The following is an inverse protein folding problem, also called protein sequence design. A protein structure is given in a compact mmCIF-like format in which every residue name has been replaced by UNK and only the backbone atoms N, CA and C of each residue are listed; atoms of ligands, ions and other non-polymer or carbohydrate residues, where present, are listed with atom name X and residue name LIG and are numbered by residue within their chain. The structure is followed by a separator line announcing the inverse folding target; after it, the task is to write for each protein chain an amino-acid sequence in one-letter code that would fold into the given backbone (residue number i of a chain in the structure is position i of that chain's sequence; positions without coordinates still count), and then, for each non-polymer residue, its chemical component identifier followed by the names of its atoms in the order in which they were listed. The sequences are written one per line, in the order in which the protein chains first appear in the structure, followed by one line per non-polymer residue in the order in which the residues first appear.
data_IF_817807561853
#
_entry.id   IF_817807561853
#
_cell.length_a   1.000
_cell.length_b   1.000
_cell.length_c   1.000
_cell.angle_alpha   90.00
_cell.angle_beta   90.00
_cell.angle_gamma   90.00
#
_symmetry.space_group_name_H-M   'P 1'
#
loop_
_entity.id
_entity.type
_entity.pdbx_description
1 polymer ?
#
# COMPACT_ATOMS: atom_id res chain seq x y z
N UNK A 1 -54.27 -21.67 -6.60
CA UNK A 1 -54.70 -20.50 -6.48
C UNK A 1 -54.46 -19.48 -6.68
N UNK A 2 -54.41 -19.20 -7.91
CA UNK A 2 -55.62 -18.13 -8.99
C UNK A 2 -55.27 -17.00 -8.72
N UNK A 3 -54.32 -16.82 -9.85
CA UNK A 3 -54.98 -16.42 -11.25
C UNK A 3 -55.21 -14.26 -11.35
N UNK A 4 -54.87 -13.41 -11.89
CA UNK A 4 -54.72 -13.27 -13.51
C UNK A 4 -54.48 -12.40 -13.73
N UNK A 5 -53.74 -12.02 -14.75
CA UNK A 5 -53.91 -11.58 -16.39
C UNK A 5 -54.24 -10.31 -16.22
N UNK A 6 -54.49 -9.20 -17.43
CA UNK A 6 -53.44 -9.09 -19.01
C UNK A 6 -53.64 -7.58 -19.19
N UNK A 7 -53.30 -7.16 -19.99
CA UNK A 7 -53.48 -7.68 -21.53
C UNK A 7 -52.54 -6.96 -22.64
N UNK A 8 -51.91 -7.13 -23.07
CA UNK A 8 -52.46 -7.31 -24.90
C UNK A 8 -51.67 -5.70 -25.44
N UNK A 9 -51.50 -5.52 -27.07
CA UNK A 9 -51.02 -6.22 -27.95
C UNK A 9 -50.23 -6.28 -29.10
N UNK A 10 -49.42 -6.83 -29.86
CA UNK A 10 -48.90 -6.59 -30.95
C UNK A 10 -49.77 -6.55 -32.08
N UNK A 11 -50.05 -5.77 -33.33
CA UNK A 11 -49.32 -7.78 -33.98
C UNK A 11 -48.56 -7.33 -35.54
N UNK A 12 -47.75 -8.18 -35.57
CA UNK A 12 -47.25 -9.01 -36.98
C UNK A 12 -46.83 -8.10 -38.58
N UNK A 13 -45.65 -9.44 -39.18
CA UNK A 13 -44.33 -9.12 -39.91
C UNK A 13 -45.17 -9.26 -41.46
N UNK A 14 -44.11 -9.68 -42.63
CA UNK A 14 -43.16 -9.93 -42.43
C UNK A 14 -42.01 -9.41 -43.94
N UNK A 15 -40.85 -9.69 -43.88
CA UNK A 15 -40.18 -9.92 -45.29
C UNK A 15 -39.83 -9.08 -46.15
N UNK A 16 -38.14 -9.36 -47.07
CA UNK A 16 -37.74 -8.86 -48.05
C UNK A 16 -37.07 -8.05 -48.17
N UNK A 17 -35.45 -8.03 -48.54
CA UNK A 17 -34.73 -7.66 -49.45
C UNK A 17 -34.54 -6.27 -50.43
N UNK A 18 -33.56 -5.71 -50.78
CA UNK A 18 -32.84 -5.38 -51.72
C UNK A 18 -32.82 -3.82 -52.01
N UNK A 19 -31.65 -3.27 -52.62
CA UNK A 19 -31.24 -2.06 -53.43
C UNK A 19 -32.12 -0.66 -53.31
N UNK A 20 -31.29 -0.01 -52.75
CA UNK A 20 -30.45 1.49 -53.76
C UNK A 20 -31.27 1.96 -54.36
N UNK A 21 -30.61 3.56 -54.55
CA UNK A 21 -30.58 4.42 -55.47
C UNK A 21 -31.79 5.51 -54.60
N UNK A 22 -30.94 6.63 -54.33
CA UNK A 22 -30.87 7.87 -54.76
C UNK A 22 -31.94 9.43 -54.87
N UNK A 23 -31.24 10.08 -54.13
CA UNK A 23 -31.70 11.92 -54.91
C UNK A 23 -32.33 12.61 -54.42
N UNK A 24 -31.54 13.39 -53.53
CA UNK A 24 -32.12 15.37 -53.96
C UNK A 24 -33.11 16.19 -53.23
N UNK A 25 -33.05 17.15 -52.42
CA UNK A 25 -33.52 18.18 -52.68
C UNK A 25 -32.73 19.40 -51.67
N UNK A 26 -31.99 20.58 -51.82
CA UNK A 26 -32.23 21.75 -52.84
C UNK A 26 -33.06 22.46 -52.10
N UNK A 27 -32.50 23.67 -52.05
CA UNK A 27 -33.26 25.15 -51.58
C UNK A 27 -32.26 26.39 -51.82
N UNK A 28 -32.13 26.94 -53.17
CA UNK A 28 -33.60 28.08 -53.75
C UNK A 28 -33.16 29.25 -53.05
N UNK A 29 -32.97 30.31 -53.93
CA UNK A 29 -32.47 31.81 -54.34
C UNK A 29 -33.29 32.99 -53.64
N UNK A 30 -32.84 34.12 -53.39
CA UNK A 30 -34.28 34.81 -54.45
C UNK A 30 -33.85 36.03 -55.85
N UNK A 31 -34.74 36.18 -56.54
CA UNK A 31 -34.19 37.03 -57.37
C UNK A 31 -35.39 38.08 -56.85
N UNK A 32 -35.61 39.58 -57.75
CA UNK A 32 -35.88 39.83 -58.86
C UNK A 32 -35.02 41.30 -59.21
N UNK A 33 -35.39 41.67 -60.66
CA UNK A 33 -35.96 41.86 -61.81
C UNK A 33 -36.22 43.64 -61.99
N UNK A 34 -36.46 43.93 -63.69
CA UNK A 34 -36.13 43.69 -64.52
C UNK A 34 -35.42 45.18 -65.29
N UNK A 35 -35.14 44.43 -67.02
CA UNK A 35 -35.20 45.48 -68.11
C UNK A 35 -34.76 46.79 -68.28
N UNK A 36 -33.91 46.83 -69.77
CA UNK A 36 -33.65 47.15 -70.87
C UNK A 36 -32.89 46.69 -71.60
N UNK A 37 -33.54 46.40 -72.91
CA UNK A 37 -32.96 46.73 -74.33
C UNK A 37 -32.43 47.64 -74.78
N UNK A 38 -31.10 47.37 -75.02
CA UNK A 38 -30.15 48.71 -75.97
C UNK A 38 -29.38 48.00 -76.85
N UNK A 39 -30.07 47.38 -77.69
CA UNK A 39 -29.27 46.80 -79.50
C UNK A 39 -28.44 48.18 -79.79
N UNK A 40 -26.99 47.96 -79.96
CA UNK A 40 -26.11 49.25 -80.49
C UNK A 40 -25.56 48.40 -81.34
N UNK A 41 -26.00 48.51 -82.72
CA UNK A 41 -25.74 48.63 -83.72
C UNK A 41 -24.21 49.09 -84.09
N UNK A 42 -23.23 48.03 -84.44
CA UNK A 42 -21.84 48.46 -84.62
C UNK A 42 -21.70 48.60 -86.34
N UNK A 43 -21.80 49.38 -86.83
CA UNK A 43 -21.55 49.57 -88.21
C UNK A 43 -19.75 49.28 -88.57
N UNK A 44 -18.99 48.86 -89.46
CA UNK A 44 -17.85 48.36 -89.92
C UNK A 44 -17.24 49.63 -90.31
N UNK A 45 -15.90 50.05 -89.71
CA UNK A 45 -15.21 50.99 -90.09
C UNK A 45 -14.44 49.94 -90.42
N UNK A 46 -13.65 50.50 -91.45
CA UNK A 46 -12.71 50.24 -92.86
C UNK A 46 -10.93 50.81 -92.00
N UNK A 47 -9.94 50.58 -91.98
CA UNK A 47 -8.32 50.61 -92.53
C UNK A 47 -8.02 52.05 -91.48
N UNK A 48 -6.63 52.00 -91.13
CA UNK A 48 -5.50 53.27 -90.94
C UNK A 48 -4.54 52.72 -89.96
N UNK A 49 -3.58 52.09 -90.20
CA UNK A 49 -2.14 51.25 -89.56
C UNK A 49 -1.46 53.13 -89.31
N UNK A 50 -0.84 52.31 -88.02
CA UNK A 50 0.17 53.87 -87.45
C UNK A 50 0.53 53.09 -86.18
N UNK A 51 1.49 52.31 -85.53
CA UNK A 51 2.31 52.04 -84.86
C UNK A 51 1.80 51.52 -83.58
N UNK A 52 2.46 50.08 -83.55
CA UNK A 52 2.37 49.06 -82.52
C UNK A 52 2.43 48.79 -80.93
N UNK A 53 2.63 50.39 -80.60
CA UNK A 53 3.86 50.41 -79.01
C UNK A 53 2.72 50.39 -78.00
N UNK A 54 1.38 50.99 -78.16
CA UNK A 54 0.55 51.19 -76.51
C UNK A 54 -0.09 49.87 -76.83
N UNK A 55 -0.34 48.74 -77.71
CA UNK A 55 -0.76 47.19 -78.52
C UNK A 55 0.25 46.41 -77.55
N UNK A 56 1.42 46.47 -77.63
CA UNK A 56 2.54 46.00 -76.88
C UNK A 56 2.77 45.61 -75.49
N UNK A 57 2.75 47.48 -75.29
CA UNK A 57 2.75 47.39 -73.93
C UNK A 57 1.64 47.30 -72.59
N UNK A 58 0.70 47.28 -73.38
CA UNK A 58 -0.72 46.19 -72.82
C UNK A 58 -0.49 44.89 -72.79
N UNK A 59 -0.15 44.45 -73.92
CA UNK A 59 0.03 43.07 -73.81
C UNK A 59 0.92 42.47 -72.80
N UNK A 60 2.11 43.32 -72.35
CA UNK A 60 3.48 42.84 -71.64
C UNK A 60 2.79 43.27 -70.42
N UNK A 61 1.80 44.19 -70.23
CA UNK A 61 1.41 44.58 -68.41
C UNK A 61 0.75 43.30 -67.88
N UNK A 62 -0.52 43.05 -69.26
CA UNK A 62 -1.59 41.77 -68.91
C UNK A 62 -0.13 40.40 -68.42
N UNK A 63 0.60 40.42 -69.51
CA UNK A 63 1.61 39.16 -68.93
C UNK A 63 2.23 39.02 -67.68
N UNK A 64 2.88 40.46 -67.42
CA UNK A 64 3.59 40.57 -66.02
C UNK A 64 2.42 40.32 -64.77
N UNK A 65 1.13 40.73 -64.93
CA UNK A 65 0.26 40.23 -63.74
C UNK A 65 -0.04 38.84 -63.66
N UNK A 66 -0.10 38.28 -65.29
CA UNK A 66 -0.03 36.86 -64.80
C UNK A 66 0.92 36.27 -64.75
N UNK A 67 2.16 36.45 -64.84
CA UNK A 67 3.08 35.79 -64.20
C UNK A 67 2.98 36.34 -62.77
N UNK A 68 2.81 37.43 -62.33
CA UNK A 68 3.07 37.62 -60.74
C UNK A 68 1.82 37.05 -60.04
N UNK A 69 0.12 36.72 -60.26
CA UNK A 69 -0.54 35.91 -60.04
C UNK A 69 -0.39 34.51 -60.04
N UNK A 70 0.36 34.22 -60.92
CA UNK A 70 0.94 32.78 -61.35
C UNK A 70 2.10 32.67 -59.79
N UNK A 71 2.83 33.40 -59.69
CA UNK A 71 3.96 33.80 -58.87
C UNK A 71 3.48 33.29 -57.68
N UNK A 72 1.99 34.13 -57.19
CA UNK A 72 1.52 34.32 -55.70
C UNK A 72 0.77 32.75 -55.61
N UNK A 73 0.20 32.12 -56.30
CA UNK A 73 -0.17 31.09 -56.53
C UNK A 73 0.63 29.70 -56.20
N UNK A 74 2.11 29.67 -56.76
CA UNK A 74 2.81 28.72 -56.58
C UNK A 74 3.27 28.98 -55.15
N UNK A 75 3.56 30.43 -54.80
CA UNK A 75 3.85 30.20 -52.96
C UNK A 75 3.06 30.44 -52.19
N UNK A 76 1.75 30.28 -52.97
CA UNK A 76 0.53 29.86 -52.20
C UNK A 76 0.74 28.26 -51.94
N UNK A 77 0.77 27.11 -52.83
CA UNK A 77 0.99 25.93 -52.66
C UNK A 77 2.14 25.59 -51.91
N UNK A 78 3.36 26.66 -51.94
CA UNK A 78 4.64 25.87 -51.05
C UNK A 78 4.46 26.47 -49.61
N UNK A 79 3.16 26.85 -49.33
CA UNK A 79 3.16 27.35 -47.99
C UNK A 79 2.57 26.50 -47.67
N UNK A 80 1.59 25.62 -48.48
CA UNK A 80 0.39 24.25 -47.82
C UNK A 80 1.55 23.09 -47.52
N UNK A 81 2.21 22.92 -48.42
CA UNK A 81 3.01 21.51 -48.60
C UNK A 81 4.04 21.73 -46.98
N UNK A 82 4.58 23.00 -46.42
CA UNK A 82 5.60 23.08 -45.49
C UNK A 82 4.52 22.84 -44.28
N UNK A 83 3.01 23.43 -44.67
CA UNK A 83 2.55 23.43 -43.27
C UNK A 83 2.11 21.90 -43.10
N UNK A 84 1.95 20.98 -44.29
CA UNK A 84 1.65 19.71 -44.23
C UNK A 84 2.93 18.65 -43.51
N UNK A 85 4.02 19.25 -44.01
CA UNK A 85 5.09 18.50 -43.60
C UNK A 85 5.32 18.60 -42.22
N UNK A 86 5.00 19.74 -41.50
CA UNK A 86 5.17 20.24 -40.00
C UNK A 86 4.31 19.14 -39.50
N UNK A 87 2.98 19.11 -39.90
CA UNK A 87 1.73 18.06 -39.19
C UNK A 87 2.23 16.82 -38.69
N UNK A 88 2.59 16.52 -40.01
CA UNK A 88 3.54 15.36 -39.75
C UNK A 88 4.44 14.47 -39.61
N UNK A 89 5.95 15.63 -39.18
CA UNK A 89 6.94 16.02 -38.38
C UNK A 89 6.38 15.81 -36.91
N UNK A 90 5.04 16.28 -36.04
CA UNK A 90 4.79 16.53 -35.00
C UNK A 90 3.65 15.01 -34.69
N UNK A 91 3.14 14.72 -35.76
CA UNK A 91 2.65 13.10 -35.48
C UNK A 91 3.31 12.33 -35.47
N UNK A 92 4.85 12.29 -36.23
CA UNK A 92 5.30 11.06 -36.01
C UNK A 92 6.34 11.26 -34.79
N UNK A 93 6.44 12.48 -34.06
CA UNK A 93 6.70 12.39 -32.73
C UNK A 93 6.28 11.92 -31.82
N UNK A 94 4.61 12.28 -31.58
CA UNK A 94 3.85 11.93 -30.70
C UNK A 94 4.34 9.73 -30.89
N UNK A 95 3.69 9.95 -31.96
CA UNK A 95 3.69 8.38 -32.09
C UNK A 95 5.34 7.60 -31.34
N UNK A 96 6.12 8.35 -31.68
CA UNK A 96 7.21 7.79 -30.99
C UNK A 96 7.37 7.71 -29.32
N UNK A 97 7.33 9.28 -28.66
CA UNK A 97 6.59 9.13 -27.57
C UNK A 97 5.94 8.04 -26.82
N UNK A 98 4.56 7.94 -27.51
CA UNK A 98 3.49 6.82 -27.00
C UNK A 98 4.08 5.51 -27.02
N UNK A 99 4.74 5.41 -27.72
CA UNK A 99 5.76 3.50 -28.31
C UNK A 99 6.51 3.72 -26.90
N UNK A 100 7.04 4.20 -26.67
CA UNK A 100 8.40 4.82 -25.77
C UNK A 100 8.19 4.25 -24.54
N UNK A 101 6.83 5.10 -24.26
CA UNK A 101 5.83 4.99 -22.95
C UNK A 101 5.19 3.89 -22.66
N UNK A 102 4.77 3.47 -23.81
CA UNK A 102 4.35 1.88 -23.71
C UNK A 102 5.22 0.78 -23.26
N UNK A 103 6.64 0.79 -24.09
CA UNK A 103 7.19 -0.28 -23.85
C UNK A 103 7.60 0.03 -22.60
N UNK A 104 8.01 0.99 -21.77
CA UNK A 104 8.75 1.40 -20.12
C UNK A 104 7.77 0.40 -19.32
N UNK A 105 6.19 1.25 -19.30
CA UNK A 105 4.89 0.84 -18.67
C UNK A 105 5.17 -0.84 -18.88
N UNK A 106 5.44 -1.95 -20.16
CA UNK A 106 5.50 -3.20 -20.53
C UNK A 106 6.12 -4.04 -19.45
N UNK A 107 7.72 -2.90 -19.88
CA UNK A 107 8.68 -3.42 -18.70
C UNK A 107 8.57 -3.08 -17.52
N UNK A 108 7.88 -2.22 -16.97
CA UNK A 108 7.74 -2.21 -15.39
C UNK A 108 6.56 -3.10 -14.84
N UNK A 109 5.76 -3.67 -15.79
CA UNK A 109 4.57 -4.69 -15.27
C UNK A 109 5.49 -5.82 -15.56
N UNK A 110 6.40 -6.09 -16.31
CA UNK A 110 6.99 -7.99 -16.26
C UNK A 110 7.60 -7.83 -15.00
N UNK A 111 8.39 -6.91 -14.66
CA UNK A 111 9.18 -6.93 -13.26
C UNK A 111 8.38 -6.99 -12.35
N UNK A 112 7.19 -6.15 -12.25
CA UNK A 112 6.39 -6.41 -11.41
C UNK A 112 5.74 -7.99 -11.03
N UNK A 113 5.63 -8.66 -12.48
CA UNK A 113 4.91 -10.06 -12.53
C UNK A 113 5.74 -10.96 -12.17
N UNK A 114 7.28 -10.77 -12.78
CA UNK A 114 8.33 -11.37 -12.33
C UNK A 114 8.78 -11.68 -10.91
N UNK A 115 9.04 -10.53 -10.02
CA UNK A 115 9.08 -10.12 -8.50
C UNK A 115 7.61 -10.48 -7.83
N UNK A 116 6.66 -10.47 -8.19
CA UNK A 116 6.02 -11.32 -7.92
C UNK A 116 5.45 -12.96 -8.06
N UNK A 117 5.75 -13.20 -8.55
CA UNK A 117 6.14 -14.72 -8.83
C UNK A 117 6.89 -15.39 -8.40
N UNK A 118 8.29 -14.93 -8.44
CA UNK A 118 9.28 -15.25 -7.38
C UNK A 118 9.18 -15.30 -5.49
N UNK A 119 8.38 -14.05 -4.94
CA UNK A 119 8.02 -14.49 -3.97
C UNK A 119 6.75 -15.00 -3.71
N UNK A 120 6.06 -14.84 -4.50
CA UNK A 120 4.82 -16.38 -4.22
C UNK A 120 5.75 -17.89 -4.46
N UNK A 121 6.72 -18.06 -5.41
CA UNK A 121 7.07 -19.20 -5.42
C UNK A 121 7.91 -19.77 -4.11
N UNK A 122 8.76 -18.57 -3.34
CA UNK A 122 9.44 -18.37 -2.23
C UNK A 122 8.76 -18.62 -1.10
N UNK A 123 7.52 -18.30 -1.22
CA UNK A 123 6.71 -18.29 0.26
C UNK A 123 5.89 -19.60 -0.02
N UNK A 124 5.43 -20.45 -0.97
CA UNK A 124 5.12 -21.44 -1.72
C UNK A 124 6.51 -23.03 -1.56
N UNK A 125 7.59 -22.60 -1.65
CA UNK A 125 8.82 -23.17 -1.23
C UNK A 125 9.12 -23.40 0.52
N UNK A 126 9.21 -22.17 0.46
CA UNK A 126 9.00 -22.39 2.30
C UNK A 126 7.64 -22.39 3.33
N UNK A 127 6.82 -22.77 2.93
CA UNK A 127 5.61 -23.47 2.90
C UNK A 127 5.52 -24.86 3.40
N UNK A 128 5.85 -25.05 1.62
CA UNK A 128 6.10 -26.54 1.42
C UNK A 128 7.29 -27.22 2.26
N UNK A 129 8.36 -26.77 2.54
CA UNK A 129 9.64 -26.67 3.75
C UNK A 129 9.34 -26.82 5.05
N UNK A 130 8.24 -26.07 5.12
CA UNK A 130 7.59 -25.70 6.74
C UNK A 130 7.13 -27.29 7.29
N UNK A 131 6.12 -27.40 6.33
CA UNK A 131 5.05 -28.89 6.71
C UNK A 131 5.96 -30.41 7.19
N UNK A 132 6.85 -30.89 6.34
CA UNK A 132 7.80 -31.17 6.31
C UNK A 132 8.47 -31.61 7.55
N UNK A 133 8.85 -30.16 8.14
CA UNK A 133 9.69 -30.11 9.53
C UNK A 133 8.76 -30.06 10.35
N UNK A 134 7.51 -29.47 10.74
CA UNK A 134 6.83 -29.37 11.48
C UNK A 134 6.26 -30.98 11.97
N UNK A 135 6.45 -31.45 10.68
CA UNK A 135 5.72 -33.32 11.15
C UNK A 135 6.91 -34.09 11.72
N UNK A 136 8.69 -33.71 11.36
CA UNK A 136 9.67 -34.42 12.22
C UNK A 136 9.29 -33.57 13.32
N UNK A 137 9.38 -32.45 13.85
CA UNK A 137 8.84 -31.81 15.09
C UNK A 137 8.04 -32.83 15.63
N UNK A 138 7.32 -32.83 15.44
CA UNK A 138 6.06 -33.66 16.23
C UNK A 138 6.37 -35.41 16.58
N UNK A 139 6.89 -35.79 15.34
CA UNK A 139 7.56 -37.11 15.81
C UNK A 139 9.11 -37.16 16.45
N UNK A 140 9.82 -35.93 16.44
CA UNK A 140 10.58 -35.91 17.61
C UNK A 140 9.98 -35.82 19.14
N UNK A 141 8.83 -34.66 18.76
CA UNK A 141 8.43 -34.56 20.26
C UNK A 141 7.71 -36.14 20.64
N UNK A 142 6.94 -36.27 19.85
CA UNK A 142 6.39 -37.88 20.58
C UNK A 142 7.47 -39.11 20.73
N UNK A 143 8.57 -39.12 20.17
CA UNK A 143 9.51 -39.82 20.43
C UNK A 143 10.25 -39.15 21.84
N UNK A 144 10.62 -38.02 21.97
CA UNK A 144 11.00 -37.68 23.56
C UNK A 144 9.99 -37.94 24.35
N UNK A 145 8.56 -37.57 24.06
CA UNK A 145 7.48 -37.70 25.18
C UNK A 145 7.45 -39.82 25.45
N UNK A 146 8.10 -40.47 24.72
CA UNK A 146 8.36 -41.53 24.71
C UNK A 146 9.15 -42.17 25.38
N UNK A 147 10.34 -41.45 25.57
CA UNK A 147 11.50 -41.43 26.26
C UNK A 147 11.57 -41.01 27.39
N UNK A 148 10.48 -39.88 27.66
CA UNK A 148 10.55 -39.56 28.96
C UNK A 148 9.75 -40.02 29.69
N UNK A 149 8.65 -40.77 29.17
CA UNK A 149 7.64 -41.58 29.89
C UNK A 149 8.37 -43.48 30.24
N UNK A 150 9.11 -43.92 29.25
CA UNK A 150 9.74 -44.70 29.42
C UNK A 150 11.28 -44.28 30.75
N UNK A 151 11.84 -43.27 30.89
CA UNK A 151 12.75 -42.62 31.68
C UNK A 151 12.09 -42.37 33.02
N UNK A 152 11.00 -42.27 32.96
CA UNK A 152 10.30 -41.16 34.28
C UNK A 152 9.64 -43.26 34.92
N UNK A 153 9.05 -44.19 33.92
CA UNK A 153 9.17 -45.56 34.51
C UNK A 153 10.25 -46.42 35.25
N UNK A 154 11.20 -45.69 34.94
CA UNK A 154 12.56 -46.56 34.98
C UNK A 154 12.91 -45.30 36.27
N UNK A 155 12.95 -44.24 36.28
CA UNK A 155 13.34 -43.53 37.64
C UNK A 155 12.15 -44.16 38.85
N UNK A 156 10.69 -44.11 38.25
CA UNK A 156 10.03 -44.70 39.63
C UNK A 156 10.10 -45.96 40.01
N UNK A 157 10.87 -47.12 39.06
CA UNK A 157 11.36 -48.30 39.53
C UNK A 157 12.55 -48.32 40.24
N UNK A 158 13.63 -47.80 39.51
CA UNK A 158 14.75 -47.17 40.23
C UNK A 158 14.53 -46.20 41.81
N UNK A 159 13.57 -45.75 41.94
CA UNK A 159 13.28 -44.70 42.57
C UNK A 159 12.64 -45.76 43.96
N UNK A 160 11.85 -46.51 43.70
CA UNK A 160 11.29 -47.55 44.44
C UNK A 160 12.31 -48.62 45.04
N UNK A 161 13.25 -48.65 44.62
CA UNK A 161 14.70 -49.19 44.89
C UNK A 161 15.83 -48.75 45.65
N UNK A 162 15.86 -47.32 45.24
CA UNK A 162 16.61 -45.81 45.88
C UNK A 162 15.81 -45.69 47.39
N UNK A 163 14.58 -45.98 47.00
CA UNK A 163 13.58 -45.49 48.43
C UNK A 163 14.08 -46.46 49.62
N UNK A 164 15.02 -47.83 49.40
CA UNK A 164 15.44 -48.73 50.24
C UNK A 164 16.93 -48.59 50.69
N UNK A 165 17.59 -47.48 49.73
CA UNK A 165 19.02 -46.94 50.07
C UNK A 165 18.86 -45.23 50.21
N UNK A 166 19.39 -45.02 51.32
CA UNK A 166 19.91 -43.71 51.92
C UNK A 166 19.19 -42.04 51.54
N UNK A 167 19.10 -41.69 52.98
CA UNK A 167 18.62 -40.13 53.20
C UNK A 167 19.35 -39.35 51.96
N UNK A 168 20.88 -39.52 52.07
CA UNK A 168 21.80 -38.81 51.60
C UNK A 168 21.63 -38.60 49.46
N UNK A 169 20.82 -39.74 49.74
CA UNK A 169 20.54 -39.64 48.06
C UNK A 169 19.91 -39.05 47.91
N UNK A 170 18.86 -38.96 48.48
CA UNK A 170 17.54 -37.72 48.56
C UNK A 170 17.66 -36.49 48.57
N UNK A 171 18.71 -35.89 49.42
CA UNK A 171 19.15 -34.62 49.87
C UNK A 171 20.05 -34.36 48.49
N UNK A 172 20.45 -35.52 47.53
CA UNK A 172 21.69 -35.33 46.52
C UNK A 172 20.56 -35.03 45.04
N UNK A 173 19.95 -35.91 45.41
CA UNK A 173 18.91 -35.40 44.35
C UNK A 173 17.78 -34.33 44.78
N UNK A 174 17.68 -33.66 45.87
CA UNK A 174 16.95 -32.71 45.91
C UNK A 174 17.97 -31.49 45.49
N UNK A 175 19.52 -31.55 45.70
CA UNK A 175 20.14 -30.31 45.10
C UNK A 175 20.15 -30.20 44.27
N UNK A 176 20.48 -31.47 43.26
CA UNK A 176 20.71 -31.28 41.42
C UNK A 176 19.23 -30.88 41.09
N UNK A 177 18.03 -30.70 41.61
CA UNK A 177 16.87 -30.08 41.38
C UNK A 177 16.64 -28.78 41.10
N UNK A 178 16.94 -28.32 42.44
CA UNK A 178 17.11 -27.29 42.51
C UNK A 178 18.33 -26.25 41.44
N UNK A 179 18.49 -27.06 41.53
CA UNK A 179 20.18 -26.29 40.34
C UNK A 179 19.70 -26.68 39.35
N UNK A 180 18.86 -27.51 38.66
CA UNK A 180 17.93 -27.29 37.51
C UNK A 180 16.96 -26.51 37.23
N UNK A 181 16.64 -26.31 38.13
CA UNK A 181 15.57 -25.59 38.15
C UNK A 181 15.74 -23.88 38.24
N UNK A 182 17.29 -23.18 39.16
CA UNK A 182 17.90 -22.31 38.55
C UNK A 182 18.81 -22.18 37.23
N UNK A 183 18.95 -23.26 36.89
CA UNK A 183 19.41 -23.29 35.64
C UNK A 183 18.62 -22.87 34.54
N UNK A 184 17.26 -23.51 34.48
CA UNK A 184 16.24 -23.41 33.50
C UNK A 184 15.56 -21.99 33.76
N UNK A 185 15.44 -21.06 35.20
CA UNK A 185 15.35 -20.16 35.28
C UNK A 185 15.93 -19.19 34.45
N UNK A 186 17.46 -19.08 34.96
CA UNK A 186 18.22 -18.25 34.11
C UNK A 186 18.09 -18.40 32.47
N UNK A 187 18.30 -19.54 31.64
CA UNK A 187 17.93 -20.25 30.50
C UNK A 187 16.64 -19.20 29.99
N UNK A 188 15.83 -19.58 30.90
CA UNK A 188 14.58 -19.24 30.09
C UNK A 188 14.11 -17.20 30.50
N UNK A 189 14.93 -16.47 31.31
CA UNK A 189 15.00 -15.43 31.06
C UNK A 189 15.73 -14.98 30.13
N UNK A 190 17.04 -15.05 29.90
CA UNK A 190 18.15 -14.90 28.83
C UNK A 190 17.51 -15.00 27.05
N UNK A 191 16.94 -16.38 27.11
CA UNK A 191 16.43 -16.67 25.39
C UNK A 191 15.34 -15.79 25.60
N UNK A 192 13.90 -16.25 26.19
CA UNK A 192 12.19 -15.71 26.54
C UNK A 192 12.16 -14.67 26.98
N UNK A 193 13.06 -13.85 27.99
CA UNK A 193 12.79 -12.34 28.84
C UNK A 193 11.68 -12.94 29.89
N UNK A 194 11.02 -14.41 29.51
CA UNK A 194 9.74 -14.64 30.74
C UNK A 194 10.30 -14.12 32.04
N UNK A 195 9.54 -13.07 32.59
CA UNK A 195 10.06 -13.02 33.90
C UNK A 195 9.18 -13.45 34.97
N UNK A 196 7.64 -13.82 34.41
CA UNK A 196 6.78 -15.01 35.60
C UNK A 196 7.39 -16.44 35.56
N UNK A 197 7.88 -16.95 33.80
CA UNK A 197 8.30 -18.98 34.30
C UNK A 197 9.60 -18.48 35.27
N UNK A 198 10.36 -17.28 34.86
CA UNK A 198 11.22 -17.09 35.58
C UNK A 198 11.28 -17.48 37.32
N UNK A 199 10.48 -16.68 37.65
CA UNK A 199 10.11 -16.58 39.21
C UNK A 199 9.23 -17.84 39.51
N UNK A 200 8.56 -18.46 38.62
CA UNK A 200 7.91 -19.83 39.12
C UNK A 200 9.21 -21.03 39.49
N UNK A 201 10.06 -20.76 38.11
CA UNK A 201 11.00 -22.00 38.86
C UNK A 201 11.73 -21.30 40.23
N UNK A 202 12.40 -20.15 40.33
CA UNK A 202 12.74 -19.49 41.57
C UNK A 202 11.88 -20.00 42.71
N UNK A 203 10.75 -19.79 42.75
CA UNK A 203 10.27 -20.24 43.60
C UNK A 203 10.16 -21.77 44.18
N UNK A 204 10.27 -22.48 42.97
CA UNK A 204 9.95 -23.73 43.22
C UNK A 204 11.70 -24.08 43.74
N UNK A 205 12.99 -24.35 43.33
CA UNK A 205 13.89 -24.12 43.70
C UNK A 205 14.41 -23.36 45.27
N UNK A 206 13.65 -22.31 45.86
CA UNK A 206 13.29 -22.06 47.59
C UNK A 206 12.53 -22.82 48.16
N UNK A 207 12.07 -23.40 47.40
CA UNK A 207 10.78 -24.62 47.55
C UNK A 207 11.63 -26.04 48.19
N UNK A 208 12.54 -26.18 47.53
CA UNK A 208 13.57 -27.47 47.94
C UNK A 208 14.49 -27.17 48.61
N UNK A 209 14.27 -26.26 48.48
CA UNK A 209 16.09 -25.29 49.41
C UNK A 209 15.49 -25.54 51.11
N UNK A 210 14.04 -25.08 51.12
CA UNK A 210 13.57 -25.11 52.43
C UNK A 210 13.22 -26.37 52.88
N UNK A 211 12.74 -27.42 51.88
CA UNK A 211 12.51 -28.56 52.29
C UNK A 211 13.98 -29.53 52.95
N UNK A 212 15.36 -29.06 52.29
CA UNK A 212 16.56 -29.76 52.88
C UNK A 212 16.80 -28.81 54.32
N UNK A 213 16.41 -27.98 54.72
CA UNK A 213 16.85 -27.27 55.97
C UNK A 213 18.35 -27.19 56.37
N UNK A 214 19.10 -26.96 55.41
CA UNK A 214 20.86 -27.04 55.73
C UNK A 214 20.98 -25.58 55.66
N UNK A 215 21.05 -25.70 56.51
CA UNK A 215 22.41 -23.97 57.10
C UNK A 215 23.52 -23.35 56.18
N UNK A 216 24.13 -24.53 55.16
CA UNK A 216 24.63 -23.77 53.99
C UNK A 216 24.46 -23.22 53.25
N UNK A 217 22.84 -23.24 52.79
CA UNK A 217 22.12 -23.19 51.96
C UNK A 217 21.80 -21.44 52.18
N UNK A 218 22.05 -21.20 53.20
CA UNK A 218 21.28 -19.82 53.44
C UNK A 218 21.92 -18.98 52.79
N UNK A 219 22.95 -18.74 52.19
CA UNK A 219 23.64 -18.05 50.74
C UNK A 219 22.60 -17.56 49.97
N UNK A 220 22.54 -19.27 49.53
CA UNK A 220 21.42 -19.65 47.80
C UNK A 220 19.97 -19.00 48.11
N UNK A 221 19.22 -19.36 49.33
CA UNK A 221 18.20 -18.89 49.52
C UNK A 221 18.24 -17.32 49.77
N UNK A 222 19.18 -16.33 50.23
CA UNK A 222 19.24 -15.30 50.18
C UNK A 222 19.16 -14.35 48.57
N UNK A 223 20.32 -15.10 47.77
CA UNK A 223 20.41 -14.67 46.26
C UNK A 223 18.96 -14.93 45.90
N UNK A 224 18.38 -16.15 46.07
CA UNK A 224 16.57 -16.25 45.38
C UNK A 224 15.77 -15.16 45.85
N UNK A 225 15.60 -14.62 47.29
CA UNK A 225 15.05 -13.88 47.36
C UNK A 225 15.25 -12.26 47.02
N UNK A 226 16.42 -12.13 46.43
CA UNK A 226 16.92 -11.01 46.00
C UNK A 226 16.70 -11.04 44.46
N UNK A 227 16.74 -11.89 44.08
CA UNK A 227 17.00 -12.50 42.57
C UNK A 227 15.22 -11.91 42.47
N UNK A 228 14.14 -13.22 42.92
CA UNK A 228 12.66 -12.39 43.24
C UNK A 228 12.44 -11.18 43.51
N UNK A 229 12.94 -10.52 44.19
CA UNK A 229 12.72 -9.10 44.85
C UNK A 229 13.04 -8.10 43.31
N UNK A 230 14.37 -8.49 42.95
CA UNK A 230 14.58 -7.67 41.03
C UNK A 230 13.64 -7.71 40.05
N UNK A 231 13.16 -9.27 40.00
CA UNK A 231 12.27 -9.52 38.63
C UNK A 231 10.75 -8.77 39.02
N UNK A 232 10.34 -8.74 40.79
CA UNK A 232 8.95 -8.36 40.93
C UNK A 232 9.17 -6.73 40.43
N UNK A 233 10.01 -6.26 40.21
CA UNK A 233 10.62 -4.72 40.01
C UNK A 233 10.38 -4.57 38.53
N UNK A 234 10.66 -5.59 37.57
CA UNK A 234 10.65 -5.26 36.06
C UNK A 234 9.00 -4.93 35.82
N UNK A 235 9.10 -3.78 34.87
CA UNK A 235 7.62 -3.38 34.57
C UNK A 235 7.28 -4.27 33.32
N UNK A 236 5.87 -4.55 33.31
CA UNK A 236 5.19 -5.34 32.25
C UNK A 236 4.91 -4.64 30.67
N UNK A 237 5.09 -5.44 29.88
CA UNK A 237 4.58 -4.22 29.02
C UNK A 237 3.58 -4.88 28.24
N UNK A 238 2.62 -3.78 28.08
CA UNK A 238 0.97 -4.64 27.24
C UNK A 238 1.18 -4.91 25.57
N UNK A 239 2.10 -6.00 25.39
CA UNK A 239 2.60 -6.11 24.16
C UNK A 239 1.49 -6.63 22.82
N UNK A 240 0.49 -7.24 23.58
CA UNK A 240 -0.89 -7.15 23.06
C UNK A 240 -1.71 -6.09 22.79
N UNK A 241 -1.81 -5.17 23.53
CA UNK A 241 -2.48 -3.83 23.46
C UNK A 241 -2.21 -2.65 22.40
N UNK A 242 -0.75 -2.79 22.29
CA UNK A 242 0.25 -2.61 21.40
C UNK A 242 0.13 -3.25 20.29
N UNK A 243 -0.29 -4.17 20.28
CA UNK A 243 -0.45 -4.96 18.92
C UNK A 243 -1.88 -4.75 18.29
N UNK A 244 -2.62 -4.34 19.13
CA UNK A 244 -3.76 -4.56 18.60
C UNK A 244 -3.94 -3.43 18.04
N UNK A 245 -3.25 -1.85 18.89
CA UNK A 245 -3.69 -0.62 18.10
C UNK A 245 -2.40 -0.57 17.22
N UNK A 246 -1.82 -0.67 16.73
CA UNK A 246 -0.83 -1.12 15.24
C UNK A 246 -1.61 -1.43 14.36
N UNK A 247 -2.29 -2.93 14.37
CA UNK A 247 -3.71 -3.25 13.81
C UNK A 247 -4.52 -1.92 13.28
N UNK A 248 -4.68 -1.57 14.08
CA UNK A 248 -6.23 -0.69 13.96
C UNK A 248 -5.76 0.62 12.95
N UNK A 249 -4.40 0.67 13.64
CA UNK A 249 -3.93 2.02 12.39
C UNK A 249 -3.65 0.95 10.84
N UNK A 250 -3.09 0.23 11.29
CA UNK A 250 -3.01 -0.41 9.61
C UNK A 250 -4.24 -0.46 8.68
N UNK A 251 -5.56 -1.38 9.65
CA UNK A 251 -6.69 -0.93 8.84
C UNK A 251 -7.25 0.97 8.82
N UNK A 252 -6.86 1.40 9.35
CA UNK A 252 -7.07 3.04 9.32
C UNK A 252 -6.47 3.63 8.14
N UNK A 253 -4.91 3.10 7.80
CA UNK A 253 -4.19 3.50 6.86
C UNK A 253 -4.31 2.69 5.35
N UNK A 254 -5.27 1.95 5.23
CA UNK A 254 -5.57 1.64 4.55
C UNK A 254 -7.20 2.21 3.72
N UNK A 255 -7.89 3.04 4.45
CA UNK A 255 -8.97 4.02 4.16
C UNK A 255 -8.61 5.20 3.87
N UNK A 256 -7.23 5.72 3.96
CA UNK A 256 -6.73 6.41 3.32
C UNK A 256 -6.77 7.25 2.15
N UNK A 257 -7.23 8.06 1.25
CA UNK A 257 -7.36 8.28 -0.36
C UNK A 257 -6.86 9.51 -0.43
N UNK A 258 -6.49 10.02 -1.09
CA UNK A 258 -5.64 10.72 -2.00
C UNK A 258 -6.87 11.50 -2.33
N UNK A 259 -7.83 11.12 -3.16
CA UNK A 259 -9.23 11.52 -4.21
C UNK A 259 -10.32 11.22 -3.59
N UNK A 260 -10.56 12.20 -2.56
CA UNK A 260 -12.15 12.29 -2.63
C UNK A 260 -12.63 12.69 -3.86
N UNK A 261 -13.51 11.86 -4.86
CA UNK A 261 -14.27 12.32 -5.88
C UNK A 261 -14.58 13.47 -5.15
N UNK A 262 -15.22 14.87 -5.60
CA UNK A 262 -16.41 15.78 -4.94
C UNK A 262 -17.87 15.22 -5.26
N UNK A 263 -17.89 14.58 -4.03
CA UNK A 263 -19.67 14.25 -4.23
C UNK A 263 -20.38 15.05 -4.76
N UNK A 264 -20.91 14.32 -5.89
CA UNK A 264 -21.71 15.28 -6.77
C UNK A 264 -22.57 16.31 -6.48
N UNK A 265 -22.35 17.79 -6.67
CA UNK A 265 -23.37 18.46 -6.04
C UNK A 265 -24.85 18.20 -6.13
N UNK A 266 -25.35 17.79 -4.87
CA UNK A 266 -26.74 17.67 -5.54
C UNK A 266 -27.26 18.54 -6.53
N UNK A 267 -27.28 18.39 -7.56
CA UNK A 267 -27.45 20.06 -8.31
C UNK A 267 -29.78 19.64 -8.09
N UNK A 268 -29.64 20.56 -7.13
CA UNK A 268 -30.94 21.00 -6.33
C UNK A 268 -32.06 20.79 -7.42
N UNK A 269 -32.56 19.93 -7.94
CA UNK A 269 -33.84 19.56 -9.10
C UNK A 269 -34.45 21.22 -8.76
N UNK A 270 -34.24 22.59 -9.14
CA UNK A 270 -35.53 23.38 -9.15
C UNK A 270 -36.73 23.16 -9.38
N UNK A 271 -37.60 23.43 -8.20
CA UNK A 271 -39.22 23.36 -9.25
C UNK A 271 -39.40 24.15 -10.24
N UNK A 272 -40.68 23.67 -10.92
CA UNK A 272 -41.32 24.58 -12.25
C UNK A 272 -41.52 26.01 -12.03
N UNK A 273 -41.17 26.42 -12.49
CA UNK A 273 -41.89 28.03 -12.39
C UNK A 273 -42.93 28.60 -13.13
N UNK A 274 -43.99 28.72 -12.23
CA UNK A 274 -45.46 29.11 -12.66
C UNK A 274 -45.38 30.05 -13.91
N UNK A 275 -44.69 30.86 -13.35
CA UNK A 275 -45.11 32.53 -13.72
C UNK A 275 -43.86 32.84 -14.84
N UNK A 276 -43.98 33.79 -16.03
CA UNK A 276 -43.11 34.18 -17.33
C UNK A 276 -41.80 34.47 -16.71
N UNK A 277 -42.01 35.67 -15.64
CA UNK A 277 -41.04 36.62 -15.05
C UNK A 277 -40.08 35.39 -14.59
N UNK A 278 -40.58 35.00 -13.63
CA UNK A 278 -39.51 33.94 -13.07
C UNK A 278 -38.07 32.77 -13.86
N UNK A 279 -39.24 32.22 -15.21
CA UNK A 279 -38.58 31.49 -16.00
C UNK A 279 -37.40 32.23 -16.83
N UNK A 280 -37.99 33.85 -16.75
CA UNK A 280 -37.02 34.58 -17.72
C UNK A 280 -35.77 34.92 -16.52
N UNK A 281 -36.02 35.11 -15.42
CA UNK A 281 -34.68 35.17 -14.29
C UNK A 281 -34.00 34.26 -14.20
N UNK A 282 -34.76 32.75 -14.26
CA UNK A 282 -34.38 31.47 -14.13
C UNK A 282 -32.82 31.46 -15.34
N UNK A 283 -33.65 31.62 -16.58
CA UNK A 283 -33.08 31.33 -17.90
C UNK A 283 -31.97 33.04 -17.42
N UNK A 284 -32.03 34.15 -17.29
CA UNK A 284 -30.88 34.73 -16.92
C UNK A 284 -29.78 34.15 -15.80
N UNK A 285 -29.87 33.80 -14.93
CA UNK A 285 -29.25 33.18 -14.23
C UNK A 285 -28.44 31.70 -15.00
N UNK A 286 -29.00 31.29 -15.37
CA UNK A 286 -28.76 30.17 -16.01
C UNK A 286 -27.63 30.16 -16.90
N UNK A 287 -27.99 31.62 -17.76
CA UNK A 287 -27.23 32.30 -19.01
C UNK A 287 -26.02 33.07 -18.27
N UNK A 288 -26.20 33.31 -17.31
CA UNK A 288 -24.94 34.07 -16.59
C UNK A 288 -24.35 33.08 -15.70
N UNK A 289 -24.17 31.88 -15.29
CA UNK A 289 -24.07 30.37 -14.63
C UNK A 289 -23.17 30.01 -15.88
N UNK A 290 -23.45 29.67 -16.92
CA UNK A 290 -23.02 29.01 -18.15
C UNK A 290 -21.86 30.06 -19.00
N UNK A 291 -22.23 31.28 -18.43
CA UNK A 291 -21.00 32.32 -19.32
C UNK A 291 -19.94 32.23 -17.98
N UNK A 292 -20.04 32.33 -16.63
CA UNK A 292 -19.01 31.73 -15.38
C UNK A 292 -18.31 30.71 -15.45
N UNK A 293 -19.37 29.51 -15.81
CA UNK A 293 -18.19 28.17 -16.67
C UNK A 293 -17.18 27.89 -17.69
N UNK A 294 -17.83 29.04 -18.44
CA UNK A 294 -16.73 29.60 -19.67
C UNK A 294 -15.41 30.52 -19.67
N UNK A 295 -15.52 31.34 -18.24
CA UNK A 295 -14.15 31.99 -17.47
C UNK A 295 -13.74 31.21 -16.79
N UNK A 296 -12.53 30.07 -17.34
CA UNK A 296 -12.25 29.88 -16.56
C UNK A 296 -10.88 30.50 -15.74
N UNK A 297 -11.28 31.94 -15.02
CA UNK A 297 -10.02 32.46 -13.79
C UNK A 297 -8.95 30.91 -13.67
N UNK A 298 -8.30 30.79 -14.37
CA UNK A 298 -6.74 29.69 -13.81
C UNK A 298 -5.90 30.42 -13.22
N UNK A 299 -6.12 31.09 -11.80
CA UNK A 299 -5.11 31.43 -10.61
C UNK A 299 -4.79 29.88 -10.70
N UNK A 300 -2.82 30.57 -11.17
CA UNK A 300 -2.30 29.33 -11.17
C UNK A 300 -1.18 29.73 -10.29
N UNK A 301 -1.74 28.54 -9.31
CA UNK A 301 -0.93 28.11 -7.99
C UNK A 301 -1.87 27.00 -7.09
N UNK A 302 -1.79 26.14 -8.07
CA UNK A 302 -2.30 24.44 -7.74
C UNK A 302 -0.49 24.09 -7.14
N UNK A 303 -0.54 23.61 -6.50
CA UNK A 303 0.88 22.99 -6.56
C UNK A 303 1.12 21.73 -7.53
N UNK A 304 2.54 21.31 -7.64
CA UNK A 304 2.25 20.25 -9.13
C UNK A 304 1.97 18.87 -8.62
N UNK A 305 1.07 18.89 -7.75
CA UNK A 305 0.38 16.99 -7.53
C UNK A 305 -0.23 16.67 -7.57
N UNK A 306 -1.09 17.64 -8.49
CA UNK A 306 -2.40 17.04 -9.25
C UNK A 306 -2.55 16.08 -10.68
N UNK A 307 -1.15 15.22 -10.67
CA UNK A 307 -1.54 14.08 -11.08
C UNK A 307 -0.12 13.16 -10.89
N UNK A 308 -1.13 13.05 -9.46
CA UNK A 308 -0.23 11.49 -8.85
C UNK A 308 -1.39 10.51 -9.35
N UNK A 309 -1.16 9.83 -10.54
CA UNK A 309 -1.17 8.31 -10.86
C UNK A 309 -2.12 7.56 -10.01
N UNK A 310 -3.20 6.99 -10.00
CA UNK A 310 -4.02 6.34 -9.18
C UNK A 310 -3.27 5.33 -8.71
N UNK A 311 -2.14 4.36 -9.14
CA UNK A 311 -1.08 3.39 -9.65
C UNK A 311 0.01 4.04 -8.32
N UNK A 312 0.31 5.62 -8.16
CA UNK A 312 0.80 5.91 -6.61
C UNK A 312 0.42 5.64 -5.57
N UNK A 313 -1.28 5.99 -5.29
CA UNK A 313 -1.65 6.31 -4.25
C UNK A 313 -1.48 4.85 -3.57
N UNK A 314 -1.93 3.76 -4.20
CA UNK A 314 -1.40 2.14 -4.02
C UNK A 314 -0.20 1.78 -3.38
N UNK A 315 0.72 2.50 -4.19
CA UNK A 315 2.12 2.13 -3.68
C UNK A 315 1.93 3.12 -1.93
N UNK A 316 1.69 3.98 -2.15
CA UNK A 316 2.12 4.27 -0.39
C UNK A 316 1.34 3.45 0.24
N UNK A 317 0.29 3.48 0.04
CA UNK A 317 -0.74 2.41 1.32
C UNK A 317 -0.19 1.38 1.22
N UNK A 318 0.51 0.49 0.37
CA UNK A 318 1.01 -0.62 0.14
C UNK A 318 2.54 -0.29 1.49
N UNK A 319 3.29 0.37 1.19
CA UNK A 319 4.16 1.03 1.70
C UNK A 319 3.99 0.87 3.16
N UNK A 320 2.97 1.94 3.21
CA UNK A 320 2.83 2.42 4.67
C UNK A 320 1.90 0.81 5.70
N UNK A 321 1.45 0.31 4.86
CA UNK A 321 1.03 -1.07 5.47
C UNK A 321 2.03 -2.20 6.04
N UNK A 322 3.11 -2.28 4.80
CA UNK A 322 4.44 -3.22 5.24
C UNK A 322 5.32 -2.56 6.17
N UNK A 323 5.07 -1.05 6.36
CA UNK A 323 6.27 -0.32 7.59
C UNK A 323 5.04 -0.90 8.79
N UNK A 324 4.14 -0.91 9.48
CA UNK A 324 3.43 -1.37 9.96
C UNK A 324 3.10 -2.77 10.32
N UNK A 325 3.34 -3.59 9.42
CA UNK A 325 3.36 -5.06 9.48
C UNK A 325 4.45 -4.98 9.88
N UNK A 326 5.96 -4.72 9.53
CA UNK A 326 7.54 -4.88 9.94
C UNK A 326 7.48 -4.10 11.71
N UNK A 327 7.04 -2.74 12.27
CA UNK A 327 6.43 -2.78 13.41
C UNK A 327 6.05 -3.73 14.64
N UNK A 328 4.90 -4.05 13.87
CA UNK A 328 3.94 -5.39 14.59
C UNK A 328 5.31 -6.86 14.74
N UNK A 329 6.05 -6.77 14.25
CA UNK A 329 6.97 -8.05 13.87
C UNK A 329 8.31 -8.01 14.89
N UNK A 330 8.36 -6.79 14.96
CA UNK A 330 9.57 -5.42 15.79
C UNK A 330 9.31 -5.83 17.11
N UNK A 331 7.99 -5.54 17.04
CA UNK A 331 7.41 -5.46 18.32
C UNK A 331 7.08 -6.96 19.60
N UNK A 332 6.75 -8.00 18.03
CA UNK A 332 6.58 -9.24 19.05
C UNK A 332 8.03 -10.17 19.23
N UNK A 333 9.18 -9.25 18.62
CA UNK A 333 10.24 -10.19 18.46
C UNK A 333 11.20 -9.17 20.11
N UNK A 334 10.80 -8.38 20.40
CA UNK A 334 10.83 -7.23 21.60
C UNK A 334 12.50 -6.24 20.81
N UNK A 335 12.25 -6.21 19.57
CA UNK A 335 13.42 -5.55 18.92
C UNK A 335 12.60 -3.87 18.99
N UNK A 336 12.64 -3.22 19.96
CA UNK A 336 12.72 -1.81 20.21
C UNK A 336 13.12 -1.02 18.85
N UNK A 337 14.62 -0.97 18.74
CA UNK A 337 15.19 -0.63 17.24
C UNK A 337 14.14 -0.77 16.19
N UNK A 338 14.00 -1.52 15.38
CA UNK A 338 13.40 -2.13 14.12
C UNK A 338 12.25 -1.23 14.56
N UNK A 339 11.16 -1.21 15.96
CA UNK A 339 10.02 -1.35 15.84
C UNK A 339 10.25 0.59 15.54
N UNK A 340 10.87 1.21 16.10
CA UNK A 340 11.10 2.77 16.15
C UNK A 340 11.47 3.01 15.22
N UNK A 341 12.03 2.61 14.21
CA UNK A 341 12.59 2.31 13.07
C UNK A 341 11.81 2.80 11.63
N UNK A 342 10.80 1.70 11.51
CA UNK A 342 10.09 0.87 10.82
C UNK A 342 8.00 2.52 11.07
N UNK A 343 8.16 2.39 12.61
CA UNK A 343 6.99 3.78 12.96
C UNK A 343 7.50 4.92 12.50
N UNK A 344 9.01 5.22 12.78
CA UNK A 344 9.27 6.80 12.18
C UNK A 344 9.19 6.64 10.09
N UNK A 345 9.53 5.40 10.03
CA UNK A 345 9.37 5.63 8.61
C UNK A 345 7.70 5.67 7.57
N UNK A 346 7.05 5.12 8.70
CA UNK A 346 6.05 5.25 8.57
C UNK A 346 4.73 6.49 8.44
N UNK A 347 5.19 7.40 9.28
CA UNK A 347 5.05 8.78 9.41
C UNK A 347 5.42 9.52 8.45
N UNK A 348 6.80 9.31 8.06
CA UNK A 348 7.33 9.96 6.93
C UNK A 348 6.27 9.84 5.74
N UNK A 349 5.28 8.25 5.28
CA UNK A 349 4.98 8.25 4.47
C UNK A 349 3.45 8.75 4.66
N UNK A 350 3.30 8.56 6.04
CA UNK A 350 1.57 9.57 6.17
C UNK A 350 1.86 11.50 5.97
N UNK A 351 2.44 11.31 5.64
CA UNK A 351 2.86 13.19 5.54
C UNK A 351 2.52 13.39 4.24
N UNK A 352 2.35 12.37 3.36
CA UNK A 352 2.17 12.89 1.95
C UNK A 352 1.21 12.45 1.52
N UNK A 353 -0.05 12.41 2.72
CA UNK A 353 -1.06 12.41 2.42
C UNK A 353 -1.97 13.66 3.60
N UNK A 354 -0.74 14.47 3.99
CA UNK A 354 -0.85 15.71 4.59
C UNK A 354 -2.10 16.70 3.78
N UNK A 355 -1.61 16.82 2.77
CA UNK A 355 -2.72 17.60 1.28
C UNK A 355 -3.53 17.14 1.47
N UNK A 356 -4.04 16.12 1.13
CA UNK A 356 -5.15 15.49 0.20
C UNK A 356 -6.22 15.10 2.03
N UNK A 357 -5.84 14.67 2.74
CA UNK A 357 -6.64 13.64 3.92
C UNK A 357 -5.46 14.49 5.29
N UNK A 358 -5.79 15.92 5.52
CA UNK A 358 -5.12 16.23 6.50
C UNK A 358 -5.58 15.82 7.57
N UNK A 359 -7.08 15.89 8.41
CA UNK A 359 -7.65 15.38 9.14
C UNK A 359 -6.81 14.08 9.42
N UNK A 360 -7.09 13.08 8.69
CA UNK A 360 -6.67 11.66 9.06
C UNK A 360 -5.19 11.27 9.19
N UNK A 361 -4.40 11.94 8.34
CA UNK A 361 -2.96 12.03 8.67
C UNK A 361 -2.15 12.66 9.58
N UNK A 362 -3.14 13.61 9.78
CA UNK A 362 -2.83 14.33 11.49
C UNK A 362 -2.63 13.49 12.58
N UNK A 363 -4.26 12.90 12.46
CA UNK A 363 -4.54 11.71 13.69
C UNK A 363 -3.52 10.59 13.47
N UNK A 364 -3.22 9.82 12.53
CA UNK A 364 -2.37 8.84 12.32
C UNK A 364 -0.74 9.42 13.04
N UNK A 365 -0.62 9.92 12.09
CA UNK A 365 1.05 10.77 12.15
C UNK A 365 1.10 10.88 14.49
N UNK A 366 0.00 11.23 14.74
CA UNK A 366 0.23 11.57 16.59
C UNK A 366 0.01 10.29 17.09
N UNK A 367 -0.82 9.05 16.21
CA UNK A 367 -0.61 8.04 16.93
C UNK A 367 0.68 7.38 16.81
N UNK A 368 0.80 7.29 15.97
CA UNK A 368 2.53 6.81 15.57
C UNK A 368 3.50 7.31 16.51
N UNK A 369 3.27 8.60 16.58
CA UNK A 369 4.47 9.31 17.27
C UNK A 369 4.74 9.19 19.40
N UNK A 370 3.14 8.77 19.28
CA UNK A 370 2.56 7.96 20.91
C UNK A 370 3.04 6.58 20.90
N UNK A 371 2.96 5.81 20.00
CA UNK A 371 3.08 4.46 19.90
C UNK A 371 4.83 4.51 20.00
N UNK A 372 5.82 5.00 18.98
CA UNK A 372 7.13 5.08 19.01
C UNK A 372 7.13 5.62 20.17
N UNK A 373 7.25 6.31 21.26
CA UNK A 373 7.24 6.66 22.54
C UNK A 373 7.50 5.90 23.91
N UNK A 374 6.57 4.54 23.50
CA UNK A 374 6.24 3.39 24.34
C UNK A 374 7.14 2.60 24.55
N UNK A 375 7.35 2.18 25.64
CA UNK A 375 8.45 1.44 25.77
C UNK A 375 8.02 -0.14 25.83
N UNK A 376 9.07 -0.64 24.37
CA UNK A 376 8.80 -2.24 24.38
C UNK A 376 9.84 -3.25 24.73
N UNK A 377 10.74 -2.76 25.15
CA UNK A 377 11.92 -3.60 25.35
C UNK A 377 11.92 -3.08 27.18
N UNK A 378 12.42 -3.91 28.16
CA UNK A 378 13.04 -3.51 29.36
C UNK A 378 13.58 -4.86 29.72
N UNK A 379 14.95 -4.06 29.94
CA UNK A 379 16.42 -4.45 30.77
C UNK A 379 15.94 -5.52 32.05
N UNK A 380 16.67 -7.07 31.55
CA UNK A 380 16.43 -7.72 32.76
C UNK A 380 17.57 -8.27 33.32
N UNK A 381 17.04 -8.48 34.77
CA UNK A 381 17.93 -8.43 36.10
C UNK A 381 18.74 -9.58 35.57
N UNK A 382 20.67 -9.88 36.12
CA UNK A 382 21.26 -11.07 36.37
C UNK A 382 20.32 -11.72 37.11
N UNK A 383 20.13 -13.08 37.43
CA UNK A 383 19.72 -14.09 37.73
C UNK A 383 20.59 -15.28 38.20
N UNK A 384 21.85 -15.35 38.12
CA UNK A 384 22.69 -16.37 37.97
C UNK A 384 22.91 -16.42 39.34
N UNK A 385 23.36 -15.60 40.35
CA UNK A 385 23.94 -15.68 41.38
C UNK A 385 23.28 -16.50 42.12
N UNK A 386 22.63 -16.81 42.25
CA UNK A 386 21.61 -18.14 43.50
C UNK A 386 22.71 -19.28 42.32
N UNK A 387 22.14 -19.57 41.71
CA UNK A 387 23.17 -20.76 40.99
C UNK A 387 24.36 -20.73 41.13
N UNK A 388 25.32 -19.84 41.13
CA UNK A 388 26.45 -19.73 41.53
C UNK A 388 26.72 -20.54 42.89
N UNK A 389 25.97 -20.05 43.73
CA UNK A 389 26.08 -19.47 45.19
C UNK A 389 25.86 -21.20 45.46
N UNK A 390 24.70 -21.98 44.95
CA UNK A 390 24.48 -23.15 45.38
C UNK A 390 25.48 -24.26 44.41
N UNK A 391 25.95 -24.04 43.36
CA UNK A 391 27.23 -24.78 43.05
C UNK A 391 28.26 -25.00 44.44
N UNK A 392 29.07 -23.30 44.54
CA UNK A 392 29.81 -23.28 45.55
C UNK A 392 29.37 -24.18 46.97
N UNK A 393 28.15 -24.16 47.56
CA UNK A 393 27.47 -24.89 48.53
C UNK A 393 27.69 -26.29 48.25
N UNK A 394 27.19 -26.79 46.87
CA UNK A 394 27.43 -28.58 46.68
C UNK A 394 28.65 -28.74 46.59
N UNK A 395 29.81 -28.04 46.17
CA UNK A 395 31.04 -28.05 45.67
C UNK A 395 31.51 -28.41 46.93
N UNK A 396 31.36 -27.73 48.42
CA UNK A 396 32.03 -28.00 49.46
C UNK A 396 31.94 -29.29 50.60
N UNK A 397 30.44 -29.34 50.17
CA UNK A 397 29.74 -30.21 50.89
C UNK A 397 30.17 -32.18 49.99
N UNK A 398 30.70 -31.56 48.82
CA UNK A 398 31.57 -33.05 48.05
C UNK A 398 32.73 -32.77 48.82
N UNK A 399 33.51 -31.58 49.34
CA UNK A 399 34.65 -31.97 49.74
C UNK A 399 35.21 -32.12 51.02
N UNK A 400 34.15 -31.77 52.17
CA UNK A 400 34.00 -31.98 53.35
C UNK A 400 33.62 -34.14 53.15
N UNK A 401 32.50 -34.08 52.51
CA UNK A 401 32.21 -35.82 52.38
C UNK A 401 33.68 -36.81 52.11
N UNK A 402 34.82 -35.97 51.08
CA UNK A 402 35.85 -36.77 50.51
C UNK A 402 36.92 -36.46 51.69
N UNK A 403 36.84 -35.93 52.09
CA UNK A 403 37.80 -35.82 53.41
C UNK A 403 37.43 -36.21 54.92
N UNK A 404 36.29 -37.18 55.32
CA UNK A 404 36.00 -37.62 56.56
C UNK A 404 35.89 -39.49 55.73
N UNK A 405 36.40 -39.84 54.43
CA UNK A 405 36.76 -41.27 54.28
C UNK A 405 37.89 -41.64 54.31
N UNK A 406 39.22 -40.80 53.97
CA UNK A 406 40.65 -41.30 54.50
C UNK A 406 40.81 -41.28 55.86
#
# INVERSE_FOLDING_TARGET
MSDKQDDNNAPQPPENAADDTAEKQAVAAPVPAPAETFEREIAPAKAGGGFPLLATLALLLVLALAAAAGWTVLEAQRRETALLDRLALLESVTERELMDASEQQAQIRRIGDDLQGKLQSELRSGLASLEPRLTQQAQTLDAVSGDLSSLQSRVAVQGGELARFSATDRESWLLSEAEYLLRLANQRLIMTGDTESARALLRSADRILLQLDDTRLHTTRSAIASELAALRGVPTVDVEGLYLRLSALTEQAAALAIFELPEAEQRLQEAPAEDWRDRLRQGYRAAVQKLSDYIIIRRREVPMQALMDPQWEGLVRQNLRMLLEQAQVALLSGNAFLYRESLQRARHWVAQFAESDARSAQALDRELEQLAGETVTVELPDIGRSLRTLEAAVARREADTGQAGE
#
